data_IF_568410208658
#
_entry.id   IF_568410208658
#
_cell.length_a   1.000
_cell.length_b   1.000
_cell.length_c   1.000
_cell.angle_alpha   90.00
_cell.angle_beta   90.00
_cell.angle_gamma   90.00
#
_symmetry.space_group_name_H-M   'P 1'
#
loop_
_entity.id
_entity.type
_entity.pdbx_description
1 polymer ?
#
# COMPACT_ATOMS: atom_id res chain seq x y z
N UNK A 1 22.26 27.48 -9.01
CA UNK A 1 20.26 27.61 -9.08
C UNK A 1 20.35 25.82 -8.56
N UNK A 2 19.70 25.69 -7.07
CA UNK A 2 19.76 24.39 -6.79
C UNK A 2 18.70 23.48 -8.16
N UNK A 3 19.20 22.46 -8.77
CA UNK A 3 17.89 22.41 -9.79
C UNK A 3 16.99 20.99 -8.96
N UNK A 4 15.48 21.16 -8.39
CA UNK A 4 14.81 20.28 -7.92
C UNK A 4 14.61 19.69 -8.98
N UNK A 5 14.82 18.95 -9.74
CA UNK A 5 14.45 17.49 -10.72
C UNK A 5 13.40 16.56 -9.60
N UNK A 6 12.20 16.87 -9.44
CA UNK A 6 11.27 15.86 -8.95
C UNK A 6 10.78 15.09 -9.67
N UNK A 7 11.67 13.86 -9.66
CA UNK A 7 10.89 12.63 -10.03
C UNK A 7 9.63 12.41 -9.67
N UNK A 8 8.52 11.75 -10.38
CA UNK A 8 7.22 11.19 -10.25
C UNK A 8 6.99 10.29 -9.09
N UNK A 9 6.39 10.58 -8.65
CA UNK A 9 5.91 9.52 -7.18
C UNK A 9 6.74 8.93 -6.12
N UNK A 10 6.42 9.78 -5.09
CA UNK A 10 6.75 9.40 -3.67
C UNK A 10 7.95 9.28 -3.18
N UNK A 11 8.97 10.22 -3.53
CA UNK A 11 10.01 10.61 -3.12
C UNK A 11 9.91 11.70 -2.37
N UNK A 12 10.56 11.64 -1.34
CA UNK A 12 11.03 12.47 -0.59
C UNK A 12 12.51 12.94 -0.65
N UNK A 13 12.69 14.18 -1.48
CA UNK A 13 13.97 14.65 -1.68
C UNK A 13 14.83 15.01 -1.19
N UNK A 14 16.25 14.79 -0.29
CA UNK A 14 17.46 16.00 0.13
C UNK A 14 17.90 16.27 -0.75
N UNK A 15 18.22 17.79 -0.57
CA UNK A 15 18.92 18.70 -0.82
C UNK A 15 20.20 18.93 -0.41
N UNK A 16 21.67 18.65 -0.43
CA UNK A 16 22.48 19.23 0.35
C UNK A 16 22.62 20.23 -0.03
N UNK A 17 22.85 21.48 1.15
CA UNK A 17 23.21 23.09 0.44
C UNK A 17 24.60 22.99 0.78
N UNK A 18 25.33 23.20 -0.39
CA UNK A 18 27.07 23.28 0.06
C UNK A 18 27.63 24.41 0.75
N UNK A 19 28.35 24.08 1.59
CA UNK A 19 28.88 25.15 2.50
C UNK A 19 29.56 26.57 2.17
N UNK A 20 28.77 27.23 2.38
CA UNK A 20 29.02 29.12 2.24
C UNK A 20 27.86 29.35 1.22
N UNK A 21 27.14 28.57 0.99
CA UNK A 21 25.87 29.14 0.08
C UNK A 21 25.08 29.71 0.85
N UNK A 22 24.54 29.20 2.00
CA UNK A 22 24.15 30.26 3.35
C UNK A 22 24.58 31.28 3.53
N UNK A 23 24.13 32.33 3.78
CA UNK A 23 24.92 33.33 4.65
C UNK A 23 24.23 33.65 6.14
N UNK A 24 24.91 34.76 6.91
CA UNK A 24 24.73 35.32 7.68
C UNK A 24 23.81 36.59 7.33
N UNK A 25 22.23 36.55 7.96
CA UNK A 25 20.91 37.39 7.95
C UNK A 25 20.17 35.87 6.97
N UNK A 26 19.50 37.46 6.03
CA UNK A 26 18.35 37.10 4.98
C UNK A 26 18.86 36.05 3.96
N UNK A 27 18.32 35.06 3.83
CA UNK A 27 18.58 33.76 2.37
C UNK A 27 17.58 33.97 1.75
N UNK A 28 17.50 33.77 0.60
CA UNK A 28 16.02 33.15 -0.50
C UNK A 28 16.61 32.46 -0.70
N UNK A 29 15.03 31.19 -0.65
CA UNK A 29 15.03 29.93 -0.92
C UNK A 29 14.16 29.71 -2.23
N UNK A 30 14.63 29.43 -3.68
CA UNK A 30 13.63 29.45 -5.01
C UNK A 30 13.55 27.89 -5.11
N UNK A 31 12.13 27.03 -5.24
CA UNK A 31 11.83 25.94 -5.10
C UNK A 31 11.02 25.95 -6.66
N UNK A 32 11.36 24.93 -8.15
CA UNK A 32 11.26 25.00 -9.10
C UNK A 32 10.40 23.54 -8.67
N UNK A 33 8.69 23.88 -9.39
CA UNK A 33 7.82 22.61 -8.96
C UNK A 33 7.52 22.39 -10.85
N UNK A 34 7.84 21.19 -11.11
CA UNK A 34 6.73 20.69 -12.27
C UNK A 34 5.91 19.73 -11.93
N UNK A 35 4.62 20.46 -12.60
CA UNK A 35 3.45 19.60 -12.02
C UNK A 35 2.84 18.55 -13.02
N UNK A 36 2.83 17.54 -13.39
CA UNK A 36 2.52 17.16 -14.78
C UNK A 36 0.76 16.57 -14.65
N UNK A 37 0.29 16.83 -13.49
CA UNK A 37 -1.25 16.81 -13.14
C UNK A 37 -2.02 17.61 -12.46
N UNK A 38 -2.75 17.63 -12.03
CA UNK A 38 -3.45 18.56 -11.42
C UNK A 38 -3.00 18.56 -9.55
N UNK A 39 -2.57 17.56 -9.06
CA UNK A 39 -1.79 17.96 -7.75
C UNK A 39 -0.52 17.52 -7.58
N UNK A 40 0.27 18.65 -8.13
CA UNK A 40 1.75 18.93 -7.74
C UNK A 40 1.46 20.03 -7.37
N UNK A 41 2.52 19.95 -5.95
CA UNK A 41 2.83 20.66 -5.26
C UNK A 41 3.24 20.49 -3.66
N UNK A 42 3.54 21.24 -2.57
CA UNK A 42 3.14 21.09 -1.59
C UNK A 42 2.27 20.10 -0.91
N UNK A 43 2.22 19.17 0.04
CA UNK A 43 1.18 18.67 0.32
C UNK A 43 1.14 19.31 2.00
N UNK A 44 -0.32 19.11 2.28
CA UNK A 44 -0.80 19.36 3.34
C UNK A 44 -0.12 18.82 4.53
N UNK A 45 0.18 19.77 5.67
CA UNK A 45 0.59 18.64 7.33
C UNK A 45 2.05 18.06 6.48
N UNK A 46 2.60 17.90 5.95
CA UNK A 46 3.79 17.76 5.59
C UNK A 46 5.09 18.57 6.10
N UNK A 47 6.67 18.22 6.61
CA UNK A 47 7.52 19.15 7.56
C UNK A 47 8.19 19.12 6.26
N UNK A 48 8.59 20.61 5.59
CA UNK A 48 9.19 21.13 5.16
C UNK A 48 10.45 21.96 5.58
N UNK A 49 11.79 21.69 5.85
CA UNK A 49 12.77 22.06 6.48
C UNK A 49 13.95 21.86 6.25
N UNK A 50 14.85 22.97 6.62
CA UNK A 50 16.34 22.65 6.54
C UNK A 50 17.39 22.61 7.50
N UNK A 51 17.69 21.62 7.68
CA UNK A 51 18.55 20.70 8.92
C UNK A 51 19.90 21.20 8.58
N UNK A 52 20.88 21.70 9.82
CA UNK A 52 21.93 21.70 9.98
C UNK A 52 22.66 20.73 11.06
N UNK A 53 23.70 21.17 11.52
CA UNK A 53 24.14 20.38 12.42
C UNK A 53 23.69 20.47 13.77
N UNK A 54 23.74 21.94 14.49
CA UNK A 54 22.75 22.21 15.33
C UNK A 54 21.44 23.10 15.06
N UNK A 55 20.97 22.86 14.01
CA UNK A 55 19.67 24.16 14.03
C UNK A 55 18.86 23.60 13.12
N UNK A 56 17.53 23.62 12.87
CA UNK A 56 16.36 23.16 11.95
C UNK A 56 15.48 24.61 11.87
N UNK A 57 15.68 24.61 10.31
CA UNK A 57 14.39 25.75 10.21
C UNK A 57 13.50 25.04 9.35
N UNK A 58 12.38 25.61 9.83
CA UNK A 58 10.88 24.91 9.48
C UNK A 58 10.56 26.25 8.04
N UNK A 59 10.20 25.61 7.14
CA UNK A 59 9.89 26.32 6.00
C UNK A 59 8.54 26.11 5.52
N UNK A 60 7.61 25.85 6.28
CA UNK A 60 5.94 25.36 6.68
C UNK A 60 5.54 26.78 6.84
N UNK A 61 4.51 27.23 5.82
CA UNK A 61 3.84 28.82 6.23
C UNK A 61 3.76 29.42 4.32
N UNK A 62 3.90 30.37 4.14
CA UNK A 62 3.06 31.00 3.09
C UNK A 62 4.20 31.55 1.88
N UNK A 63 4.34 30.88 1.00
CA UNK A 63 5.21 30.85 -0.19
C UNK A 63 4.92 32.18 -1.52
N UNK A 64 5.63 33.00 -1.87
CA UNK A 64 5.20 33.56 -3.33
C UNK A 64 5.44 32.78 -4.61
N UNK A 65 4.62 32.74 -5.09
CA UNK A 65 4.94 31.61 -6.36
C UNK A 65 4.58 32.78 -7.79
N UNK A 66 5.80 31.90 -8.67
CA UNK A 66 5.12 32.48 -9.96
C UNK A 66 5.17 31.40 -11.05
N UNK A 67 4.25 31.31 -12.16
CA UNK A 67 3.79 30.41 -13.23
C UNK A 67 5.16 30.91 -14.00
N UNK A 68 6.06 29.67 -14.09
CA UNK A 68 6.73 29.36 -14.74
C UNK A 68 6.70 29.00 -16.64
N UNK A 69 6.14 27.68 -16.93
CA UNK A 69 5.60 27.37 -18.07
C UNK A 69 3.92 26.78 -17.68
N UNK A 70 3.27 27.29 -18.42
CA UNK A 70 1.63 26.61 -18.93
C UNK A 70 1.23 25.30 -19.87
N UNK A 71 1.88 24.24 -18.92
CA UNK A 71 1.62 23.26 -19.92
C UNK A 71 0.60 23.38 -21.18
N UNK A 72 -0.19 23.49 -20.80
CA UNK A 72 -1.58 23.77 -21.42
C UNK A 72 -1.58 24.49 -22.41
N UNK A 73 -0.98 25.36 -22.78
CA UNK A 73 -0.15 26.28 -24.25
C UNK A 73 0.38 25.64 -24.85
N UNK A 74 1.35 24.46 -24.38
CA UNK A 74 2.38 23.66 -25.02
C UNK A 74 1.29 23.24 -25.57
N UNK A 75 0.29 22.09 -24.78
CA UNK A 75 -0.32 20.78 -25.45
C UNK A 75 -1.18 20.80 -26.03
N UNK A 76 -1.66 22.51 -26.95
CA UNK A 76 -2.57 22.75 -27.71
C UNK A 76 -1.43 22.08 -28.92
N UNK A 77 -0.32 21.78 -28.82
CA UNK A 77 0.10 21.20 -30.36
C UNK A 77 0.71 19.70 -30.07
N UNK A 78 0.11 19.43 -29.11
CA UNK A 78 0.70 17.87 -28.49
C UNK A 78 -0.86 16.90 -28.79
N UNK A 79 -2.12 17.73 -29.15
CA UNK A 79 -3.35 17.27 -29.03
C UNK A 79 -3.65 15.77 -29.55
N UNK A 80 -2.68 15.22 -30.48
CA UNK A 80 -2.99 13.87 -31.01
C UNK A 80 -2.49 13.15 -30.12
N UNK A 81 -1.53 12.92 -29.40
CA UNK A 81 -0.79 12.21 -28.18
C UNK A 81 -1.83 11.90 -26.93
N UNK A 82 -2.09 12.81 -25.98
CA UNK A 82 -3.29 12.56 -25.20
C UNK A 82 -4.11 11.26 -25.21
N UNK A 83 -4.61 10.63 -26.25
CA UNK A 83 -4.92 9.16 -26.07
C UNK A 83 -3.98 8.07 -26.20
N UNK A 84 -3.11 8.01 -26.47
CA UNK A 84 -2.21 6.69 -26.51
C UNK A 84 -2.14 6.37 -24.94
N UNK A 85 -2.05 6.85 -24.27
CA UNK A 85 -1.94 6.03 -22.81
C UNK A 85 -3.41 5.43 -22.55
N UNK A 86 -4.56 6.04 -23.55
CA UNK A 86 -5.73 5.20 -22.80
C UNK A 86 -6.04 4.52 -24.34
N UNK A 87 -5.29 4.05 -24.83
CA UNK A 87 -5.11 3.28 -26.14
C UNK A 87 -5.36 1.92 -25.47
N UNK A 88 -6.46 1.25 -25.61
CA UNK A 88 -6.21 -0.64 -25.42
C UNK A 88 -4.92 -0.88 -25.85
N UNK A 89 -4.05 -1.38 -24.61
CA UNK A 89 -2.65 -2.31 -25.12
C UNK A 89 -1.54 -0.95 -25.41
N UNK A 90 -1.35 0.49 -25.46
CA UNK A 90 -0.81 1.40 -25.79
C UNK A 90 0.45 1.18 -24.46
N UNK A 91 0.19 0.79 -23.31
CA UNK A 91 1.39 0.75 -21.90
C UNK A 91 1.82 -0.50 -22.32
N UNK A 92 1.27 -1.61 -22.78
CA UNK A 92 1.72 -2.86 -22.77
C UNK A 92 2.66 -2.71 -24.15
N UNK A 93 2.30 -2.47 -25.69
CA UNK A 93 3.24 -2.19 -26.62
C UNK A 93 4.36 -1.18 -26.57
N UNK A 94 4.05 -0.13 -25.90
CA UNK A 94 5.16 0.86 -25.40
C UNK A 94 5.90 0.83 -24.20
N UNK A 95 6.26 -0.16 -23.55
CA UNK A 95 6.73 -0.15 -21.78
C UNK A 95 6.77 -1.13 -21.71
N UNK A 96 6.04 -2.54 -22.12
CA UNK A 96 6.68 -3.71 -21.91
C UNK A 96 6.88 -4.55 -22.60
N UNK A 97 6.09 -4.48 -23.84
CA UNK A 97 6.81 -5.32 -24.83
C UNK A 97 8.24 -5.20 -25.08
N UNK A 98 8.83 -4.09 -25.73
CA UNK A 98 10.09 -3.19 -25.62
C UNK A 98 11.05 -3.95 -25.00
N UNK A 99 10.45 -4.37 -23.75
CA UNK A 99 11.85 -4.57 -22.61
C UNK A 99 11.79 -6.12 -22.44
N UNK A 100 11.18 -7.16 -22.84
CA UNK A 100 10.50 -8.22 -23.25
C UNK A 100 12.16 -9.17 -23.08
N UNK A 101 12.57 -8.84 -24.18
CA UNK A 101 14.46 -9.65 -24.05
C UNK A 101 15.22 -9.52 -23.02
N UNK A 102 14.51 -8.60 -22.02
CA UNK A 102 15.62 -8.06 -20.63
C UNK A 102 15.34 -9.17 -20.13
N UNK A 103 16.46 -9.88 -19.25
CA UNK A 103 16.01 -11.02 -18.66
C UNK A 103 16.07 -10.47 -17.29
N UNK A 104 14.89 -11.19 -16.52
CA UNK A 104 14.60 -10.66 -15.06
C UNK A 104 14.35 -11.54 -14.66
N UNK A 105 14.36 -11.54 -12.67
CA UNK A 105 14.19 -12.80 -11.91
C UNK A 105 12.93 -12.81 -11.38
N UNK A 106 12.04 -11.67 -11.55
CA UNK A 106 10.69 -12.18 -10.95
C UNK A 106 10.17 -10.13 -10.99
N UNK A 107 9.09 -10.13 -10.59
CA UNK A 107 8.41 -8.74 -11.14
C UNK A 107 8.00 -7.81 -9.45
N UNK A 108 8.00 -7.04 -9.12
CA UNK A 108 7.51 -5.99 -8.20
C UNK A 108 6.01 -5.41 -8.83
N UNK A 109 5.02 -5.36 -8.24
CA UNK A 109 3.83 -4.90 -8.54
C UNK A 109 2.97 -4.21 -7.37
N UNK A 110 3.25 -2.79 -7.46
CA UNK A 110 2.53 -1.70 -6.32
C UNK A 110 1.59 -0.75 -7.23
N UNK A 111 0.54 -1.36 -6.96
CA UNK A 111 -0.41 -0.47 -7.98
C UNK A 111 -1.67 -0.99 -7.29
N UNK A 112 -2.93 -0.05 -7.71
CA UNK A 112 -4.59 -0.69 -7.32
C UNK A 112 -5.50 0.80 -7.09
N UNK A 113 -4.53 1.93 -6.82
CA UNK A 113 -5.40 3.14 -6.25
C UNK A 113 -6.25 3.33 -7.46
N UNK A 114 -5.88 3.24 -8.62
CA UNK A 114 -7.46 4.11 -9.19
C UNK A 114 -8.14 2.64 -9.70
N UNK A 115 -7.89 1.73 -9.00
CA UNK A 115 -9.45 0.20 -9.28
C UNK A 115 -10.25 0.53 -8.27
N UNK A 116 -9.47 1.34 -7.08
CA UNK A 116 -10.75 1.41 -5.85
C UNK A 116 -12.15 1.23 -6.51
N UNK A 117 -12.99 2.50 -7.08
CA UNK A 117 -13.99 2.19 -7.28
C UNK A 117 -14.44 1.20 -8.32
N UNK A 118 -13.79 0.49 -8.79
CA UNK A 118 -13.63 -0.97 -9.61
C UNK A 118 -12.74 -2.08 -9.28
N UNK A 119 -13.18 -2.39 -8.00
CA UNK A 119 -12.58 -3.40 -6.94
C UNK A 119 -12.80 -5.19 -7.45
N UNK A 120 -14.14 -4.96 -7.84
CA UNK A 120 -14.51 -6.57 -8.31
C UNK A 120 -13.52 -7.31 -9.53
N UNK A 121 -13.43 -6.54 -10.76
CA UNK A 121 -12.81 -7.14 -11.33
C UNK A 121 -10.84 -6.79 -11.54
N UNK A 122 -10.64 -6.28 -10.00
CA UNK A 122 -9.22 -6.07 -10.07
C UNK A 122 -8.17 -7.53 -10.03
N UNK A 123 -9.09 -8.62 -8.96
CA UNK A 123 -8.41 -10.12 -8.92
C UNK A 123 -8.06 -10.38 -10.23
N UNK A 124 -9.13 -10.46 -11.27
CA UNK A 124 -8.93 -11.28 -12.01
C UNK A 124 -8.19 -10.30 -13.13
N UNK A 125 -8.21 -9.11 -13.73
CA UNK A 125 -7.19 -8.35 -14.53
C UNK A 125 -5.57 -8.48 -14.05
N UNK A 126 -5.32 -8.70 -12.49
CA UNK A 126 -3.76 -8.64 -11.67
C UNK A 126 -3.57 -9.71 -12.31
N UNK A 127 -4.40 -10.91 -11.99
CA UNK A 127 -4.02 -13.03 -12.36
C UNK A 127 -3.90 -12.92 -13.72
N UNK A 128 -4.45 -12.57 -14.56
CA UNK A 128 -4.47 -12.39 -16.30
C UNK A 128 -2.51 -11.15 -16.41
N UNK A 129 -2.55 -10.18 -15.99
CA UNK A 129 -1.41 -9.47 -15.94
C UNK A 129 -0.33 -10.15 -15.71
N UNK A 130 -0.33 -11.10 -14.70
CA UNK A 130 0.36 -12.11 -13.90
C UNK A 130 1.21 -13.23 -14.92
N UNK A 131 -0.18 -13.74 -15.51
CA UNK A 131 -0.08 -14.72 -16.49
C UNK A 131 0.47 -14.46 -18.01
N UNK A 132 0.10 -13.15 -18.41
CA UNK A 132 0.31 -12.40 -19.64
C UNK A 132 1.87 -11.62 -19.50
N UNK A 133 2.16 -11.40 -18.66
CA UNK A 133 4.17 -11.74 -18.56
C UNK A 133 5.06 -13.07 -18.02
N UNK A 134 4.23 -13.79 -17.53
CA UNK A 134 4.78 -14.91 -17.68
C UNK A 134 4.95 -15.55 -18.90
N UNK A 135 3.99 -15.58 -19.84
CA UNK A 135 4.10 -15.96 -21.11
C UNK A 135 4.78 -14.76 -22.05
N UNK A 136 4.82 -13.52 -21.99
CA UNK A 136 5.53 -13.09 -22.62
C UNK A 136 7.25 -13.13 -22.50
N UNK A 137 7.49 -13.27 -21.22
CA UNK A 137 9.09 -13.57 -20.71
C UNK A 137 9.26 -15.21 -20.70
N UNK A 138 8.81 -16.12 -21.18
CA UNK A 138 8.92 -17.62 -21.16
C UNK A 138 9.21 -18.13 -20.38
N UNK A 139 8.73 -17.53 -18.71
CA UNK A 139 8.78 -18.12 -17.34
C UNK A 139 7.71 -18.19 -16.74
N UNK A 140 6.86 -19.36 -16.73
CA UNK A 140 5.73 -19.97 -16.11
C UNK A 140 5.58 -19.85 -14.73
N UNK A 141 6.96 -20.16 -14.17
CA UNK A 141 6.74 -19.87 -12.52
C UNK A 141 7.80 -18.29 -12.15
N UNK A 142 7.91 -17.50 -13.30
CA UNK A 142 8.04 -15.83 -12.91
C UNK A 142 7.65 -15.46 -11.65
N UNK A 143 8.29 -15.42 -10.22
CA UNK A 143 7.86 -14.67 -9.21
C UNK A 143 7.70 -13.37 -9.43
N UNK A 144 6.20 -13.09 -8.77
CA UNK A 144 5.60 -11.88 -8.66
C UNK A 144 5.27 -11.61 -7.07
N UNK A 145 6.00 -9.90 -6.51
CA UNK A 145 6.15 -9.66 -5.45
C UNK A 145 5.26 -8.51 -5.14
N UNK A 146 3.82 -8.99 -4.77
CA UNK A 146 2.77 -7.70 -4.72
C UNK A 146 2.87 -7.18 -3.74
N UNK A 147 2.93 -5.88 -3.66
CA UNK A 147 2.46 -4.92 -2.70
C UNK A 147 1.25 -4.52 -2.23
N UNK A 148 0.90 -4.88 -1.41
CA UNK A 148 -0.81 -4.55 -0.89
C UNK A 148 -0.82 -3.04 -0.98
N UNK A 149 -2.04 -2.41 -0.84
CA UNK A 149 -2.26 -0.92 -0.85
C UNK A 149 -1.93 -0.43 0.41
N UNK A 150 -1.07 0.58 0.80
CA UNK A 150 -1.15 1.36 1.72
C UNK A 150 -2.47 1.71 2.56
N UNK A 151 -2.12 2.23 4.26
CA UNK A 151 -3.35 3.02 4.29
C UNK A 151 -3.47 4.13 3.87
N UNK A 152 -4.49 4.68 3.20
CA UNK A 152 -4.95 6.65 3.28
C UNK A 152 -6.43 6.77 3.53
N UNK A 153 -6.56 7.97 3.61
CA UNK A 153 -7.62 9.00 4.10
C UNK A 153 -7.96 9.08 5.71
N UNK A 154 -8.72 9.56 5.93
CA UNK A 154 -9.51 9.87 7.33
C UNK A 154 -9.35 8.39 8.08
N UNK A 155 -9.56 8.50 9.57
CA UNK A 155 -9.63 7.24 10.21
C UNK A 155 -11.46 6.99 10.40
N UNK A 156 -11.97 6.01 10.15
CA UNK A 156 -13.35 5.70 10.95
C UNK A 156 -13.44 5.13 12.21
N UNK A 157 -14.21 6.32 12.78
CA UNK A 157 -15.04 5.43 14.05
C UNK A 157 -15.75 4.60 14.03
N UNK A 158 -16.08 4.27 13.05
CA UNK A 158 -17.44 2.70 12.88
C UNK A 158 -16.58 1.99 12.15
N UNK A 159 -16.57 0.19 12.21
CA UNK A 159 -16.22 -0.61 11.06
C UNK A 159 -16.91 0.04 9.54
N UNK A 160 -16.65 0.19 8.76
CA UNK A 160 -16.98 0.38 6.95
C UNK A 160 -16.86 -0.40 5.98
N UNK A 161 -17.12 -0.04 4.86
CA UNK A 161 -16.90 -0.83 3.80
C UNK A 161 -15.99 0.42 3.06
N UNK A 162 -15.02 -0.35 2.46
CA UNK A 162 -14.31 0.96 0.87
C UNK A 162 -13.59 -0.26 -0.09
N UNK A 163 -13.14 0.77 -1.42
CA UNK A 163 -12.52 -0.05 -2.27
C UNK A 163 -11.70 -0.23 -2.17
N UNK A 164 -11.16 0.42 -1.20
CA UNK A 164 -9.57 0.62 -0.85
C UNK A 164 -9.46 -1.07 -0.36
N UNK A 165 -10.36 -1.08 0.66
CA UNK A 165 -9.96 -2.75 1.25
C UNK A 165 -9.99 -3.67 0.63
N UNK A 166 -11.05 -3.56 -0.43
CA UNK A 166 -11.55 -4.19 -1.45
C UNK A 166 -10.52 -4.79 -2.56
N UNK A 167 -9.74 -3.41 -2.74
CA UNK A 167 -8.36 -4.28 -3.57
C UNK A 167 -7.22 -4.85 -2.29
N UNK A 168 -7.35 -4.32 -1.52
CA UNK A 168 -6.38 -5.42 -0.25
C UNK A 168 -6.77 -7.10 -0.40
N UNK A 169 -8.28 -6.99 -0.55
CA UNK A 169 -8.86 -8.18 -0.87
C UNK A 169 -8.57 -8.80 -1.92
N UNK A 170 -8.55 -8.17 -2.69
CA UNK A 170 -8.06 -8.80 -4.18
C UNK A 170 -6.67 -8.79 -4.33
N UNK A 171 -5.80 -8.29 -3.84
CA UNK A 171 -4.04 -8.69 -4.09
C UNK A 171 -4.39 -9.85 -3.35
N UNK A 172 -4.87 -10.00 -2.13
CA UNK A 172 -4.54 -11.07 -1.10
C UNK A 172 -4.80 -12.16 -1.67
N UNK A 173 -6.10 -12.29 -2.78
CA UNK A 173 -6.62 -13.61 -2.79
C UNK A 173 -5.74 -14.10 -4.11
N UNK A 174 -5.05 -12.99 -5.25
CA UNK A 174 -4.49 -13.23 -5.81
C UNK A 174 -2.98 -14.21 -5.09
N UNK A 175 -2.17 -13.16 -4.41
CA UNK A 175 -1.60 -13.65 -3.73
C UNK A 175 -1.69 -15.59 -3.36
N UNK A 176 -2.96 -15.62 -2.54
CA UNK A 176 -3.18 -16.72 -2.59
C UNK A 176 -3.45 -17.93 -3.66
N UNK A 177 -3.88 -17.48 -4.77
CA UNK A 177 -4.51 -18.46 -5.72
C UNK A 177 -3.55 -18.43 -6.64
N UNK A 178 -2.78 -17.80 -7.12
CA UNK A 178 -1.86 -17.71 -8.00
C UNK A 178 -0.27 -18.03 -7.55
N UNK A 179 0.07 -19.45 -7.93
CA UNK A 179 1.62 -19.73 -7.29
C UNK A 179 2.82 -18.87 -7.85
N UNK A 180 3.74 -18.90 -7.07
CA UNK A 180 4.95 -18.17 -7.18
C UNK A 180 4.62 -16.59 -6.96
N UNK A 181 3.77 -16.36 -6.14
CA UNK A 181 3.46 -15.07 -5.83
C UNK A 181 3.53 -15.00 -3.89
N UNK A 182 4.26 -13.25 -3.86
CA UNK A 182 4.43 -13.35 -2.42
C UNK A 182 3.88 -11.66 -2.09
N UNK A 183 3.18 -11.60 -0.71
CA UNK A 183 2.50 -10.43 -0.52
C UNK A 183 3.33 -9.60 0.71
N UNK A 184 3.07 -8.17 0.35
CA UNK A 184 3.94 -7.37 1.23
C UNK A 184 2.71 -6.57 1.84
N UNK A 185 2.86 -6.90 2.80
CA UNK A 185 1.12 -5.94 3.66
C UNK A 185 1.96 -4.36 4.35
N UNK A 186 1.11 -3.65 3.21
CA UNK A 186 1.91 -1.89 4.08
C UNK A 186 0.58 -1.12 4.52
N UNK A 187 -0.47 -1.66 5.27
CA UNK A 187 -1.48 -0.59 5.95
C UNK A 187 -0.57 0.29 7.01
N UNK A 188 0.18 0.21 7.63
CA UNK A 188 1.01 0.77 8.47
C UNK A 188 1.95 1.48 7.85
N UNK A 189 2.58 1.65 6.88
CA UNK A 189 3.44 2.16 6.54
C UNK A 189 2.86 3.93 5.36
N UNK A 190 1.14 4.03 4.92
CA UNK A 190 0.77 4.95 4.49
C UNK A 190 0.61 6.18 4.87
N UNK A 191 -0.09 6.91 4.36
CA UNK A 191 -0.56 8.48 5.38
C UNK A 191 -1.56 8.78 4.90
N UNK A 192 -2.23 9.44 5.99
CA UNK A 192 -3.75 9.94 5.72
C UNK A 192 -4.21 10.78 4.69
N UNK A 193 -3.17 11.85 4.41
CA UNK A 193 -2.92 12.40 3.65
C UNK A 193 -2.24 12.64 2.31
N UNK A 194 -1.56 11.68 2.17
CA UNK A 194 -1.06 11.64 0.83
C UNK A 194 -1.05 9.61 0.16
N UNK A 195 -1.59 9.79 -0.54
CA UNK A 195 -1.85 8.18 -1.34
C UNK A 195 -0.23 7.85 -2.02
N UNK A 196 0.75 8.86 -2.13
CA UNK A 196 2.41 7.76 -2.01
C UNK A 196 2.85 7.67 -0.85
N UNK A 197 2.94 6.83 0.12
CA UNK A 197 3.71 6.90 1.08
C UNK A 197 5.29 6.71 1.64
N UNK A 198 5.91 7.48 2.17
CA UNK A 198 7.03 8.12 1.96
C UNK A 198 7.88 6.85 2.59
N UNK A 199 7.58 5.78 3.44
CA UNK A 199 8.38 4.34 3.95
C UNK A 199 8.32 3.75 3.37
N UNK A 200 9.36 4.21 1.73
CA UNK A 200 9.46 2.54 0.65
C UNK A 200 10.47 2.00 1.43
N UNK A 201 11.27 2.34 2.50
CA UNK A 201 12.66 1.04 2.62
C UNK A 201 11.28 0.20 3.55
N UNK A 202 10.26 0.24 4.38
CA UNK A 202 9.48 -0.78 4.85
C UNK A 202 9.01 -2.07 4.00
N UNK A 203 8.28 -0.81 2.52
CA UNK A 203 8.01 -1.42 1.90
C UNK A 203 8.73 -2.53 1.14
N UNK A 204 10.12 -2.14 0.90
CA UNK A 204 11.26 -2.94 0.29
C UNK A 204 11.69 -3.89 0.61
N UNK A 205 12.03 -4.01 2.39
CA UNK A 205 11.98 -4.73 3.14
C UNK A 205 11.55 -6.20 3.11
N UNK A 206 9.76 -5.56 3.16
CA UNK A 206 9.02 -6.68 2.71
C UNK A 206 8.97 -7.57 1.92
N UNK A 207 9.27 -6.71 0.43
CA UNK A 207 9.29 -7.48 -0.42
C UNK A 207 10.86 -7.94 -1.06
N UNK A 208 11.47 -7.96 0.23
CA UNK A 208 12.90 -8.46 -0.14
C UNK A 208 12.95 -10.08 0.42
N UNK A 209 11.83 -9.69 1.79
CA UNK A 209 11.42 -11.57 2.50
C UNK A 209 10.52 -12.10 1.34
N UNK A 210 9.56 -11.95 0.68
CA UNK A 210 9.84 -12.38 -0.43
C UNK A 210 10.09 -12.97 -1.19
N UNK A 211 11.25 -12.05 -1.86
CA UNK A 211 11.87 -12.62 -3.13
C UNK A 211 13.20 -13.53 -2.36
N UNK A 212 13.96 -13.46 -1.06
CA UNK A 212 14.47 -14.64 -0.22
C UNK A 212 14.13 -15.75 -0.04
N UNK A 213 12.26 -16.09 0.30
CA UNK A 213 11.74 -17.30 -0.25
C UNK A 213 11.59 -17.79 -1.35
N UNK A 214 11.14 -17.07 -2.44
CA UNK A 214 10.32 -17.47 -3.86
C UNK A 214 11.79 -17.25 -4.67
N UNK A 215 12.95 -16.60 -5.07
CA UNK A 215 13.62 -16.52 -6.15
C UNK A 215 15.28 -16.72 -5.09
N UNK A 216 15.33 -16.74 -4.34
CA UNK A 216 16.78 -17.35 -3.38
C UNK A 216 15.99 -18.75 -2.83
N UNK A 217 15.15 -19.01 -2.57
CA UNK A 217 14.75 -20.55 -2.02
C UNK A 217 14.90 -20.67 -0.48
N UNK A 218 15.08 -19.24 0.03
CA UNK A 218 15.67 -19.12 1.75
C UNK A 218 14.12 -19.72 2.37
N UNK A 219 14.75 -20.28 3.54
CA UNK A 219 13.51 -20.55 4.36
C UNK A 219 13.59 -19.71 5.50
N UNK A 220 12.99 -18.65 4.73
CA UNK A 220 12.27 -17.72 5.63
C UNK A 220 10.66 -17.10 5.84
N UNK A 221 10.73 -16.30 7.19
CA UNK A 221 9.04 -16.26 7.14
C UNK A 221 9.12 -14.86 6.33
N UNK A 222 8.28 -14.97 5.40
CA UNK A 222 8.22 -13.76 4.20
C UNK A 222 6.85 -12.91 4.22
N UNK A 223 5.81 -13.97 4.90
CA UNK A 223 4.07 -13.08 4.89
C UNK A 223 3.91 -12.80 6.52
N UNK A 224 2.98 -12.01 7.27
CA UNK A 224 2.46 -11.69 7.81
C UNK A 224 1.38 -13.26 8.49
N UNK A 225 0.38 -12.80 9.48
CA UNK A 225 -0.36 -13.85 8.84
C UNK A 225 -1.35 -13.87 8.33
N UNK A 226 -1.70 -14.99 7.42
CA UNK A 226 -2.93 -15.09 6.39
C UNK A 226 -3.98 -15.95 6.90
N UNK A 227 -5.38 -14.96 7.03
CA UNK A 227 -6.76 -15.92 7.13
C UNK A 227 -7.07 -16.98 6.89
N UNK A 228 -7.27 -18.06 7.37
CA UNK A 228 -7.71 -19.58 6.65
C UNK A 228 -8.95 -19.56 6.49
N UNK A 229 -9.57 -19.70 8.25
CA UNK A 229 -10.93 -20.48 8.16
C UNK A 229 -11.61 -19.61 9.23
N UNK A 230 -12.65 -19.71 9.50
CA UNK A 230 -13.42 -19.24 10.92
C UNK A 230 -14.23 -20.24 11.03
N UNK A 231 -14.26 -20.59 12.36
CA UNK A 231 -15.26 -21.20 13.38
C UNK A 231 -16.09 -21.15 13.82
N UNK A 232 -17.84 -20.91 14.30
CA UNK A 232 -18.44 -19.98 15.07
C UNK A 232 -18.93 -21.17 16.33
N UNK A 233 -19.08 -20.45 17.42
CA UNK A 233 -18.96 -20.78 18.90
C UNK A 233 -19.93 -20.33 19.71
N UNK A 234 -21.17 -20.78 20.02
CA UNK A 234 -21.86 -19.91 20.51
C UNK A 234 -21.68 -18.65 20.03
N UNK A 235 -21.60 -17.60 21.11
CA UNK A 235 -21.63 -16.19 21.31
C UNK A 235 -20.18 -15.81 20.16
N UNK A 236 -19.44 -16.54 19.81
CA UNK A 236 -17.80 -15.93 19.43
C UNK A 236 -17.72 -16.48 17.93
N UNK A 237 -16.22 -15.88 17.43
CA UNK A 237 -16.19 -16.34 16.16
C UNK A 237 -14.40 -16.80 16.53
N UNK A 238 -14.21 -18.14 16.12
CA UNK A 238 -12.46 -18.78 15.94
C UNK A 238 -12.30 -18.44 14.91
N UNK A 239 -10.86 -17.58 14.81
CA UNK A 239 -10.47 -17.16 13.52
C UNK A 239 -8.92 -18.49 13.25
N UNK A 240 -8.86 -19.09 12.57
CA UNK A 240 -7.43 -19.82 12.22
C UNK A 240 -6.69 -18.80 11.04
N UNK A 241 -5.14 -18.90 11.01
CA UNK A 241 -4.57 -18.82 9.83
C UNK A 241 -3.10 -19.47 9.81
N UNK A 242 -2.51 -19.26 8.80
CA UNK A 242 -2.05 -19.75 8.08
C UNK A 242 -0.30 -18.60 8.34
N UNK A 243 0.91 -18.99 7.82
CA UNK A 243 2.14 -17.78 8.19
C UNK A 243 1.86 -17.24 9.58
N UNK A 244 1.86 -18.05 10.30
CA UNK A 244 1.70 -17.54 11.82
C UNK A 244 3.32 -17.47 12.34
N UNK A 245 4.32 -18.03 11.44
CA UNK A 245 5.89 -18.13 12.21
C UNK A 245 6.12 -18.58 13.33
N UNK A 246 6.53 -17.79 14.30
CA UNK A 246 7.02 -18.26 15.84
C UNK A 246 6.26 -18.06 16.33
N UNK A 247 4.40 -17.73 16.06
CA UNK A 247 3.14 -17.83 16.55
C UNK A 247 2.47 -16.50 16.44
N UNK A 248 1.30 -15.95 16.91
CA UNK A 248 0.30 -15.02 16.94
C UNK A 248 0.90 -13.70 18.10
N UNK A 249 1.00 -12.93 17.57
CA UNK A 249 1.24 -11.42 18.80
C UNK A 249 0.48 -10.22 18.15
N UNK A 250 0.30 -9.27 18.77
CA UNK A 250 0.35 -7.57 18.61
C UNK A 250 1.30 -7.03 18.76
N UNK A 251 0.72 -5.74 18.27
CA UNK A 251 1.95 -5.02 18.90
C UNK A 251 0.84 -4.11 19.63
N UNK A 252 1.27 -4.25 20.82
CA UNK A 252 0.94 -2.88 22.01
C UNK A 252 0.30 -4.45 22.89
N UNK A 253 -1.09 -4.08 23.60
CA UNK A 253 -1.52 -4.49 24.25
C UNK A 253 -2.27 -5.41 24.35
N UNK A 254 -3.42 -4.81 23.57
CA UNK A 254 -4.94 -5.29 22.87
C UNK A 254 -4.80 -5.55 20.83
N UNK A 255 -5.60 -6.51 20.65
CA UNK A 255 -5.97 -6.55 19.64
C UNK A 255 -6.64 -5.30 19.22
N UNK A 256 -6.56 -4.59 17.98
CA UNK A 256 -7.35 -3.95 17.12
C UNK A 256 -8.09 -4.09 15.89
N UNK A 257 -9.24 -3.10 15.95
CA UNK A 257 -9.49 -3.29 14.43
C UNK A 257 -10.25 -4.94 13.86
N UNK A 258 -11.17 -5.40 14.90
CA UNK A 258 -11.65 -6.43 14.49
C UNK A 258 -13.29 -5.83 14.65
N UNK A 259 -13.74 -6.24 13.46
CA UNK A 259 -15.40 -6.09 13.66
C UNK A 259 -16.26 -7.29 13.32
N UNK A 260 -17.02 -7.43 13.87
CA UNK A 260 -18.35 -8.93 14.49
C UNK A 260 -19.88 -8.11 13.58
N UNK A 261 -20.29 -9.54 13.00
CA UNK A 261 -21.69 -8.97 12.40
C UNK A 261 -22.54 -10.32 12.88
N UNK A 262 -23.75 -9.70 13.21
CA UNK A 262 -24.83 -11.17 12.69
C UNK A 262 -25.25 -11.12 11.88
N UNK A 263 -26.71 -11.63 11.84
CA UNK A 263 -27.32 -11.92 10.72
C UNK A 263 -28.19 -10.54 10.51
N UNK A 264 -28.01 -9.63 10.73
CA UNK A 264 -28.51 -8.06 10.09
C UNK A 264 -27.87 -7.91 9.37
N UNK A 265 -26.07 -8.04 9.78
CA UNK A 265 -25.13 -7.53 8.23
C UNK A 265 -24.50 -6.66 9.39
N UNK A 266 -25.00 -5.80 10.23
CA UNK A 266 -24.20 -4.59 11.11
C UNK A 266 -23.42 -4.73 11.87
N UNK A 267 -21.60 -4.47 11.32
CA UNK A 267 -20.68 -4.53 11.51
C UNK A 267 -20.73 -3.52 13.18
N UNK A 268 -20.26 -3.96 14.29
CA UNK A 268 -19.97 -3.82 15.18
C UNK A 268 -18.20 -3.83 15.86
N UNK A 269 -17.61 -2.77 16.16
CA UNK A 269 -16.20 -3.37 16.92
C UNK A 269 -16.56 -4.48 17.66
N UNK A 270 -15.30 -5.14 17.92
CA UNK A 270 -15.04 -6.55 18.48
C UNK A 270 -13.72 -6.83 19.30
N UNK A 271 -14.18 -7.68 20.53
CA UNK A 271 -13.07 -7.82 21.12
C UNK A 271 -12.77 -8.99 20.84
N UNK A 272 -10.97 -9.06 20.39
CA UNK A 272 -10.12 -10.03 19.72
C UNK A 272 -9.31 -10.32 21.08
N UNK A 273 -9.40 -11.78 21.02
CA UNK A 273 -8.10 -12.09 21.91
C UNK A 273 -7.44 -13.81 21.26
N UNK A 274 -5.69 -13.60 21.49
CA UNK A 274 -5.13 -14.59 20.83
C UNK A 274 -5.61 -15.72 21.88
N UNK A 275 -5.34 -16.81 21.18
CA UNK A 275 -5.42 -18.35 21.73
C UNK A 275 -4.52 -19.42 20.89
N UNK A 276 -2.71 -19.27 21.18
CA UNK A 276 -1.98 -20.00 20.31
C UNK A 276 -2.18 -19.36 19.30
N UNK A 277 -2.69 -19.78 18.29
CA UNK A 277 -2.76 -19.56 16.67
C UNK A 277 -4.08 -19.50 16.19
N UNK A 278 -4.64 -19.16 17.31
CA UNK A 278 -5.80 -18.48 16.81
C UNK A 278 -6.67 -17.58 17.43
N UNK A 279 -6.76 -16.43 16.76
CA UNK A 279 -7.66 -15.37 17.80
C UNK A 279 -9.71 -15.69 17.59
N UNK A 280 -9.77 -15.74 18.76
CA UNK A 280 -11.23 -15.69 19.17
C UNK A 280 -11.71 -14.15 19.15
N UNK A 281 -12.62 -13.70 18.88
CA UNK A 281 -13.58 -12.46 18.52
C UNK A 281 -15.38 -12.72 18.72
N UNK A 282 -15.62 -11.53 20.01
CA UNK A 282 -16.82 -11.61 20.31
C UNK A 282 -17.61 -9.97 20.85
N UNK A 283 -18.58 -9.96 20.60
CA UNK A 283 -19.01 -8.49 20.82
C UNK A 283 -20.62 -8.75 21.89
N UNK A 284 -20.51 -7.98 23.41
CA UNK A 284 -21.67 -8.20 23.53
C UNK A 284 -22.58 -7.77 23.25
N UNK A 285 -22.87 -7.02 22.20
CA UNK A 285 -23.73 -6.16 21.01
C UNK A 285 -24.18 -7.35 20.11
N UNK A 286 -23.36 -8.54 19.94
CA UNK A 286 -23.46 -9.64 18.89
C UNK A 286 -23.87 -11.17 19.44
N UNK A 287 -24.62 -11.58 19.67
CA UNK A 287 -25.14 -13.04 20.50
C UNK A 287 -24.82 -13.99 19.26
N UNK A 288 -25.47 -13.79 18.24
CA UNK A 288 -25.67 -14.87 17.27
C UNK A 288 -24.24 -14.33 16.38
N UNK A 289 -22.88 -14.61 16.29
CA UNK A 289 -22.36 -13.78 14.99
C UNK A 289 -22.09 -14.18 14.06
N UNK A 290 -22.25 -14.21 12.54
CA UNK A 290 -21.50 -14.59 11.62
C UNK A 290 -20.97 -14.03 10.70
N UNK A 291 -20.03 -13.34 11.04
CA UNK A 291 -19.34 -12.62 9.82
C UNK A 291 -18.15 -11.99 10.98
N UNK A 292 -16.91 -12.01 10.74
CA UNK A 292 -15.63 -10.56 11.06
C UNK A 292 -14.73 -10.34 9.93
N UNK A 293 -14.66 -8.96 10.51
CA UNK A 293 -13.54 -8.21 9.26
C UNK A 293 -12.57 -7.95 10.36
N UNK A 294 -10.97 -7.84 9.96
CA UNK A 294 -10.16 -7.17 10.21
C UNK A 294 -9.64 -6.06 9.46
N UNK A 295 -8.99 -5.24 9.84
CA UNK A 295 -8.60 -3.96 9.31
C UNK A 295 -9.37 -3.50 8.05
N UNK A 296 -10.52 -3.75 7.96
CA UNK A 296 -11.43 -3.43 6.99
C UNK A 296 -11.73 -2.23 6.58
N UNK A 297 -10.87 -1.20 6.13
CA UNK A 297 -11.33 0.38 6.33
C UNK A 297 -10.59 0.74 5.25
N UNK A 298 -10.89 2.27 4.61
CA UNK A 298 -9.17 2.88 3.63
C UNK A 298 -8.25 2.90 4.93
N UNK A 299 -8.12 3.46 6.33
CA UNK A 299 -7.06 3.92 7.05
C UNK A 299 -6.83 2.63 8.16
N UNK A 300 -6.48 1.48 8.36
CA UNK A 300 -6.31 0.50 9.50
C UNK A 300 -5.56 1.06 10.20
N UNK A 301 -4.63 1.65 10.17
CA UNK A 301 -3.23 1.97 10.36
C UNK A 301 -2.88 1.86 12.01
N UNK A 302 -4.15 1.57 12.84
CA UNK A 302 -3.95 1.04 14.35
C UNK A 302 -3.78 -0.35 14.39
N UNK A 303 -4.47 -0.97 13.18
CA UNK A 303 -4.66 -2.25 13.33
C UNK A 303 -3.28 -3.23 13.52
N UNK A 304 -2.73 -4.09 14.47
CA UNK A 304 -1.76 -4.69 14.90
C UNK A 304 -1.50 -5.80 15.17
N UNK A 305 -2.31 -6.72 14.48
CA UNK A 305 -2.06 -8.59 14.51
C UNK A 305 -0.88 -8.52 13.64
N UNK A 306 -0.14 -9.65 14.32
CA UNK A 306 1.45 -9.71 13.44
C UNK A 306 1.59 -11.08 13.83
N UNK A 307 2.96 -11.37 13.44
CA UNK A 307 3.63 -12.53 13.60
C UNK A 307 4.81 -12.61 14.68
N UNK A 308 5.28 -13.15 15.48
CA UNK A 308 6.63 -13.15 16.55
C UNK A 308 7.53 -12.61 15.48
N UNK A 309 7.66 -12.22 14.19
CA UNK A 309 8.84 -11.88 13.37
C UNK A 309 8.07 -10.43 13.32
N UNK A 310 7.32 -9.84 13.88
CA UNK A 310 7.01 -8.23 13.32
C UNK A 310 6.04 -7.94 11.80
N UNK A 311 5.74 -9.28 11.30
CA UNK A 311 4.88 -9.16 9.98
C UNK A 311 3.45 -9.06 10.00
N UNK A 312 2.78 -7.84 9.39
CA UNK A 312 1.27 -8.04 9.73
C UNK A 312 0.46 -8.55 9.12
N UNK A 313 -0.48 -9.29 9.66
CA UNK A 313 -1.97 -9.85 9.01
C UNK A 313 -2.40 -9.18 8.39
N UNK A 314 -2.40 -9.94 6.93
CA UNK A 314 -3.40 -9.00 5.77
C UNK A 314 -4.63 -8.85 6.44
N UNK A 315 -5.65 -7.39 5.86
CA UNK A 315 -6.70 -7.27 6.08
C UNK A 315 -8.12 -8.80 5.37
N UNK A 316 -8.50 -8.97 6.36
CA UNK A 316 -9.79 -9.81 5.45
C UNK A 316 -10.76 -9.71 6.09
N UNK A 317 -12.11 -10.21 5.30
CA UNK A 317 -13.65 -10.44 5.68
C UNK A 317 -13.80 -11.63 4.95
N UNK A 318 -14.55 -12.56 6.16
CA UNK A 318 -15.15 -13.67 6.34
C UNK A 318 -16.74 -14.11 5.68
N UNK A 319 -17.02 -12.39 5.24
CA UNK A 319 -18.60 -12.78 4.50
C UNK A 319 -18.20 -12.09 2.98
N UNK A 320 -19.42 -12.40 2.30
CA UNK A 320 -19.29 -12.22 1.11
C UNK A 320 -20.37 -11.08 0.49
N UNK A 321 -20.88 -10.49 1.29
CA UNK A 321 -22.04 -9.03 0.53
C UNK A 321 -21.11 -8.28 1.56
#
# INVERSE_FOLDING_TARGET
PLRLVGSEMCIRDRYDIPAGVLTQGENVIAVRLTANSFNGGFVKDKKYKIVGDDAEVDLTGTWKYKIGINQNEVMKYAGKLKNLKKAGSGLYNGMIYPISNYQVKGAIWYQGESNSGRSQTYASLLEALIQNWRELWKMPDMPFLLVQLPNYMEKSDKPSDSGWARIREAQFKTALNVPHTALAVTYDVGEWNDIHPLNKKAVAQRLFLGARRLVYGEKVTASGPLYKEMKVEGDKIILTFTETGRGLTCKGKELKHFAIAGEDRKFVWADAVIRGNKVVVSSELVKNPVAVRYAWSNNPEDANLCNKEGLLASPFRTDNW
#
